data_IF_699662692248
#
_entry.id   IF_699662692248
#
_cell.length_a   1.000
_cell.length_b   1.000
_cell.length_c   1.000
_cell.angle_alpha   90.00
_cell.angle_beta   90.00
_cell.angle_gamma   90.00
#
_symmetry.space_group_name_H-M   'P 1'
#
loop_
_entity.id
_entity.type
_entity.pdbx_description
1 polymer ?
#
# COMPACT_ATOMS: atom_id res chain seq x y z
N UNK A 1 -5.76 -0.86 17.69
CA UNK A 1 -5.81 -2.08 17.70
C UNK A 1 -5.67 -3.53 17.65
N UNK A 2 -5.74 -4.43 18.52
CA UNK A 2 -5.32 -5.85 18.20
C UNK A 2 -6.30 -6.42 17.53
N UNK A 3 -6.07 -7.48 16.58
CA UNK A 3 -7.39 -8.25 16.03
C UNK A 3 -7.85 -9.30 16.90
N UNK A 4 -8.81 -9.67 16.42
CA UNK A 4 -9.84 -10.67 17.44
C UNK A 4 -9.08 -11.85 16.84
N UNK A 5 -9.08 -12.88 17.66
CA UNK A 5 -8.67 -14.15 17.31
C UNK A 5 -9.36 -14.66 17.11
N UNK A 6 -9.31 -15.89 15.88
CA UNK A 6 -10.55 -16.71 15.39
C UNK A 6 -10.76 -16.99 13.93
N UNK A 7 -10.25 -18.64 13.67
CA UNK A 7 -10.94 -19.01 12.24
C UNK A 7 -9.32 -19.04 11.39
N UNK A 8 -8.37 -19.34 11.44
CA UNK A 8 -7.78 -20.05 10.24
C UNK A 8 -8.78 -20.99 9.45
N UNK A 9 -8.99 -20.45 8.44
CA UNK A 9 -9.48 -21.27 7.07
C UNK A 9 -9.28 -20.55 6.16
N UNK A 10 -8.16 -21.10 4.97
CA UNK A 10 -8.35 -21.41 3.52
C UNK A 10 -9.06 -20.00 3.05
N UNK A 11 -7.86 -19.34 2.28
CA UNK A 11 -8.49 -18.92 0.97
C UNK A 11 -6.79 -18.81 0.03
N UNK A 12 -7.03 -19.78 -0.72
CA UNK A 12 -5.57 -19.95 -1.85
C UNK A 12 -6.45 -19.60 -2.98
N UNK A 13 -6.78 -18.33 -2.95
CA UNK A 13 -7.73 -17.82 -4.51
C UNK A 13 -6.74 -18.10 -5.34
N UNK A 14 -6.80 -19.45 -6.07
CA UNK A 14 -6.19 -19.92 -7.77
C UNK A 14 -6.64 -18.18 -8.58
N UNK A 15 -5.71 -17.51 -8.78
CA UNK A 15 -5.69 -16.46 -9.81
C UNK A 15 -5.15 -16.49 -10.86
N UNK A 16 -5.60 -16.73 -11.83
CA UNK A 16 -4.99 -16.66 -13.03
C UNK A 16 -3.85 -15.49 -13.24
N UNK A 17 -2.29 -16.20 -13.70
CA UNK A 17 -1.05 -15.20 -13.50
C UNK A 17 -1.25 -14.10 -14.88
N UNK A 18 -1.75 -12.74 -14.65
CA UNK A 18 -1.28 -12.34 -15.65
C UNK A 18 -0.04 -11.83 -15.81
N UNK A 19 0.61 -11.97 -16.91
CA UNK A 19 2.11 -12.34 -16.94
C UNK A 19 2.79 -11.08 -17.64
N UNK A 20 2.18 -9.85 -16.83
CA UNK A 20 3.35 -8.57 -17.04
C UNK A 20 3.74 -7.57 -16.01
N UNK A 21 4.02 -8.53 -14.82
CA UNK A 21 4.85 -8.27 -13.60
C UNK A 21 6.17 -8.98 -13.82
N UNK A 22 7.55 -7.99 -13.93
CA UNK A 22 8.76 -8.69 -14.60
C UNK A 22 9.27 -8.83 -13.06
N UNK A 23 8.85 -10.27 -12.73
CA UNK A 23 9.82 -10.64 -11.36
C UNK A 23 11.20 -10.45 -11.08
N UNK A 24 12.15 -9.72 -11.65
CA UNK A 24 13.15 -8.97 -11.45
C UNK A 24 13.05 -8.07 -9.83
N UNK A 25 11.90 -7.11 -9.98
CA UNK A 25 11.75 -6.16 -8.97
C UNK A 25 11.35 -7.20 -7.67
N UNK A 26 10.86 -7.85 -7.83
CA UNK A 26 10.12 -9.06 -6.38
C UNK A 26 11.35 -9.55 -5.76
N UNK A 27 11.33 -9.50 -4.34
CA UNK A 27 12.08 -10.36 -3.45
C UNK A 27 11.85 -12.02 -3.82
N UNK A 28 12.95 -12.88 -3.99
CA UNK A 28 12.42 -14.13 -4.12
C UNK A 28 12.22 -14.84 -3.34
N UNK A 29 11.03 -14.63 -1.98
CA UNK A 29 10.75 -14.94 -1.04
C UNK A 29 9.29 -15.32 -1.08
N UNK A 30 8.61 -16.42 -0.10
CA UNK A 30 7.45 -16.99 -0.67
C UNK A 30 6.23 -15.80 -0.71
N UNK A 31 6.60 -14.85 1.15
CA UNK A 31 5.55 -13.64 1.20
C UNK A 31 5.76 -12.69 0.07
N UNK A 32 6.95 -12.38 0.06
CA UNK A 32 6.95 -11.00 -1.81
C UNK A 32 6.37 -11.86 -2.53
N UNK A 33 6.35 -12.99 -2.78
CA UNK A 33 5.46 -13.62 -4.25
C UNK A 33 4.16 -13.58 -4.07
N UNK A 34 3.71 -13.93 -2.59
CA UNK A 34 2.06 -13.67 -2.54
C UNK A 34 2.08 -12.47 -2.26
N UNK A 35 2.36 -11.61 -1.88
CA UNK A 35 2.45 -10.34 -1.91
C UNK A 35 2.00 -9.40 -3.09
N UNK A 36 2.59 -9.65 -3.68
CA UNK A 36 2.73 -9.52 -5.33
C UNK A 36 1.56 -10.16 -5.95
N UNK A 37 1.35 -11.22 -6.01
CA UNK A 37 0.36 -11.82 -6.41
C UNK A 37 -1.32 -11.30 -5.79
N UNK A 38 -1.01 -11.10 -4.69
CA UNK A 38 -2.48 -10.47 -4.18
C UNK A 38 -2.77 -8.62 -4.36
N UNK A 39 -1.59 -8.33 -4.78
CA UNK A 39 -1.56 -6.67 -5.57
C UNK A 39 -1.89 -6.25 -6.93
N UNK A 40 -1.43 -7.42 -7.54
CA UNK A 40 -1.47 -7.64 -8.88
C UNK A 40 -2.90 -7.72 -9.40
N UNK A 41 -3.33 -8.93 -8.60
CA UNK A 41 -4.73 -9.69 -8.87
C UNK A 41 -5.94 -8.37 -8.26
N UNK A 42 -5.66 -7.68 -7.65
CA UNK A 42 -6.94 -7.03 -6.84
C UNK A 42 -7.01 -4.83 -7.07
N UNK A 43 -5.64 -4.67 -7.34
CA UNK A 43 -5.02 -3.48 -7.22
C UNK A 43 -5.67 -2.88 -8.80
N UNK A 44 -5.96 -2.12 -8.96
CA UNK A 44 -6.01 -1.26 -10.45
C UNK A 44 -4.39 -1.08 -10.76
N UNK A 45 -4.40 -1.27 -12.47
CA UNK A 45 -2.92 -0.50 -12.57
C UNK A 45 -2.49 0.26 -12.50
N UNK A 46 -3.11 1.42 -11.80
CA UNK A 46 -1.95 2.83 -11.79
C UNK A 46 -2.18 2.80 -10.16
N UNK A 47 -3.07 2.25 -9.54
CA UNK A 47 -2.31 2.15 -7.99
C UNK A 47 -1.39 1.03 -7.85
N UNK A 48 -1.30 -0.15 -8.07
CA UNK A 48 -0.58 -1.33 -8.84
C UNK A 48 1.08 -0.85 -8.82
N UNK A 49 1.43 -0.32 -10.27
CA UNK A 49 2.31 1.07 -10.50
C UNK A 49 2.78 1.67 -9.52
N UNK A 50 1.72 2.68 -8.30
CA UNK A 50 2.30 3.58 -7.86
C UNK A 50 3.13 2.64 -6.58
N UNK A 51 2.42 1.41 -6.40
CA UNK A 51 3.16 0.63 -5.22
C UNK A 51 4.32 -0.01 -5.10
N UNK A 52 4.70 -0.10 -6.74
CA UNK A 52 5.78 -0.86 -7.30
C UNK A 52 6.95 0.80 -7.52
N UNK A 53 6.37 1.96 -7.39
CA UNK A 53 7.45 2.94 -7.38
C UNK A 53 7.70 2.87 -6.01
N UNK A 54 6.42 3.45 -5.43
CA UNK A 54 7.20 3.68 -3.85
C UNK A 54 7.88 2.41 -3.88
N UNK A 55 8.06 1.24 -3.54
CA UNK A 55 8.83 0.48 -3.19
C UNK A 55 10.45 0.54 -3.64
N UNK A 56 10.58 1.12 -5.50
CA UNK A 56 11.63 1.43 -5.89
C UNK A 56 12.07 2.69 -5.06
N UNK A 57 11.84 3.51 -4.67
CA UNK A 57 12.20 4.80 -4.24
C UNK A 57 12.22 4.34 -2.37
N UNK A 58 12.02 3.76 -2.03
CA UNK A 58 11.67 3.24 -0.39
C UNK A 58 13.30 2.40 -0.19
N UNK A 59 13.17 1.64 -1.22
CA UNK A 59 14.83 0.40 -1.33
C UNK A 59 15.85 1.52 -1.90
N UNK A 60 15.79 2.45 -2.45
CA UNK A 60 16.86 3.62 -2.61
C UNK A 60 17.20 4.45 -1.70
N UNK A 61 15.91 5.39 -1.04
CA UNK A 61 16.36 5.85 0.20
C UNK A 61 17.50 4.90 1.44
N UNK A 62 16.92 3.70 1.64
CA UNK A 62 17.35 2.46 2.46
C UNK A 62 18.94 2.68 2.18
N UNK A 63 19.67 2.47 0.93
CA UNK A 63 20.63 2.24 0.58
C UNK A 63 21.05 3.57 0.85
N UNK A 64 20.79 5.08 0.65
CA UNK A 64 21.00 6.50 0.77
C UNK A 64 21.44 6.72 2.45
N UNK A 65 20.59 6.03 3.22
CA UNK A 65 20.21 6.37 4.89
C UNK A 65 21.34 5.27 5.64
N UNK A 66 21.79 4.70 5.45
CA UNK A 66 22.67 3.81 5.94
C UNK A 66 21.97 3.12 6.85
N UNK A 67 20.85 2.47 6.27
CA UNK A 67 19.99 1.39 6.75
C UNK A 67 20.62 0.45 6.49
N UNK A 68 21.59 0.01 7.18
CA UNK A 68 22.71 -1.14 6.96
C UNK A 68 21.97 -2.64 6.46
N UNK A 69 21.02 -2.68 6.73
CA UNK A 69 19.88 -3.99 7.30
C UNK A 69 19.02 -4.27 6.54
N UNK A 70 18.85 -3.79 4.91
CA UNK A 70 18.54 -4.31 4.48
C UNK A 70 19.16 -5.73 4.19
N UNK A 71 19.07 -7.03 5.10
CA UNK A 71 19.29 -8.17 4.75
C UNK A 71 18.07 -8.84 4.12
N UNK A 72 18.27 -9.72 3.56
CA UNK A 72 17.10 -10.57 2.80
C UNK A 72 15.60 -10.34 3.61
N UNK A 73 16.00 -11.12 4.50
CA UNK A 73 14.31 -11.02 5.45
C UNK A 73 13.99 -8.81 5.99
N UNK A 74 14.74 -8.10 5.58
CA UNK A 74 13.71 -6.50 5.57
C UNK A 74 13.32 -6.15 4.33
N UNK A 75 14.23 -6.48 3.59
CA UNK A 75 13.78 -6.30 2.01
C UNK A 75 12.35 -6.89 1.75
N UNK A 76 11.87 -8.05 2.28
CA UNK A 76 10.90 -8.90 1.71
C UNK A 76 9.68 -7.99 2.58
N UNK A 77 9.75 -7.38 3.84
CA UNK A 77 9.15 -6.85 4.55
C UNK A 77 8.65 -5.32 3.89
N UNK A 78 9.50 -4.68 3.41
CA UNK A 78 9.74 -3.58 2.58
C UNK A 78 8.78 -3.58 1.80
N UNK A 79 9.29 -4.57 0.38
CA UNK A 79 8.54 -4.95 -0.53
C UNK A 79 6.91 -5.48 -0.10
N UNK A 80 7.06 -6.42 0.90
CA UNK A 80 4.77 -6.31 1.03
C UNK A 80 4.32 -4.97 1.79
N UNK A 81 5.16 -4.11 2.31
CA UNK A 81 4.34 -2.93 2.93
C UNK A 81 4.17 -2.60 2.02
N UNK A 82 5.11 -1.79 0.76
CA UNK A 82 4.42 -1.23 -0.21
C UNK A 82 3.70 -1.30 -1.28
N UNK A 83 3.96 -3.11 -1.42
CA UNK A 83 3.09 -3.41 -2.47
C UNK A 83 1.68 -3.48 -1.71
N UNK A 84 1.53 -3.33 -1.19
CA UNK A 84 -0.14 -3.81 -0.15
C UNK A 84 -0.10 -2.31 0.57
N UNK A 85 0.50 -1.26 0.66
CA UNK A 85 -0.55 -0.32 1.56
C UNK A 85 -1.64 0.51 1.16
N UNK A 86 -2.35 0.31 0.11
CA UNK A 86 -3.02 1.00 -1.03
C UNK A 86 -4.11 -0.57 -1.08
N UNK A 87 -3.81 -1.92 -0.36
CA UNK A 87 -4.57 -3.32 -0.53
C UNK A 87 -5.87 -2.54 0.11
N UNK A 88 -6.25 -2.10 1.12
CA UNK A 88 -7.54 -1.95 1.97
C UNK A 88 -8.33 -0.67 0.27
N UNK A 89 -8.09 -0.11 -0.04
CA UNK A 89 -8.66 0.48 -1.43
C UNK A 89 -9.79 -0.50 -2.29
N UNK A 90 -8.94 -2.04 -2.42
CA UNK A 90 -10.18 -3.04 -3.46
C UNK A 90 -11.22 -3.16 -2.04
N UNK A 91 -12.39 -3.44 -2.95
CA UNK A 91 -13.23 -4.67 -2.37
C UNK A 91 -13.17 -5.88 -1.74
N UNK A 92 -12.01 -6.60 -2.38
CA UNK A 92 -11.97 -7.80 -2.29
C UNK A 92 -11.15 -7.89 -0.74
N UNK A 93 -10.27 -6.66 -0.41
CA UNK A 93 -8.85 -6.86 0.40
C UNK A 93 -9.98 -5.90 1.86
N UNK A 94 -11.07 -5.36 1.92
CA UNK A 94 -11.57 -4.78 2.76
C UNK A 94 -11.69 -5.06 4.35
N UNK A 95 -10.83 -6.25 4.91
CA UNK A 95 -10.93 -7.01 5.74
C UNK A 95 -9.26 -7.19 6.33
N UNK A 96 -9.10 -7.53 7.71
CA UNK A 96 -8.00 -8.89 8.16
C UNK A 96 -7.38 -9.48 7.45
N UNK A 97 -6.08 -9.59 6.78
CA UNK A 97 -5.62 -9.91 6.04
C UNK A 97 -4.39 -10.82 7.09
N UNK A 98 -4.53 -12.40 6.90
CA UNK A 98 -3.49 -13.26 7.53
C UNK A 98 -2.08 -13.56 6.15
N UNK A 99 -1.61 -13.38 6.61
CA UNK A 99 0.15 -13.51 6.04
C UNK A 99 1.19 -14.87 6.23
N UNK A 100 0.98 -15.69 5.36
CA UNK A 100 2.35 -16.67 5.61
C UNK A 100 3.54 -15.91 6.67
N UNK A 101 4.17 -15.31 7.41
CA UNK A 101 4.88 -14.23 8.20
C UNK A 101 4.75 -14.73 9.87
N UNK A 102 6.12 -14.44 10.30
CA UNK A 102 6.22 -14.49 11.66
C UNK A 102 4.82 -13.38 12.30
N UNK A 103 4.26 -13.65 13.62
CA UNK A 103 3.20 -12.78 14.10
C UNK A 103 4.19 -11.20 14.32
N UNK A 104 5.04 -11.39 14.42
CA UNK A 104 6.08 -10.22 14.63
C UNK A 104 6.15 -9.14 13.71
N UNK A 105 6.67 -10.38 12.10
CA UNK A 105 7.01 -9.35 10.68
C UNK A 105 5.19 -9.04 10.35
N UNK A 106 4.57 -9.64 10.71
CA UNK A 106 3.31 -9.15 10.57
C UNK A 106 2.73 -8.29 10.87
N UNK A 107 3.01 -8.04 12.31
CA UNK A 107 2.92 -6.68 13.43
C UNK A 107 3.84 -5.53 12.22
N UNK A 108 5.12 -5.46 12.21
CA UNK A 108 5.49 -4.69 11.48
C UNK A 108 5.12 -4.08 10.37
N UNK A 109 5.06 -4.86 9.77
CA UNK A 109 4.06 -4.64 8.15
C UNK A 109 2.59 -4.00 8.34
N UNK A 110 2.04 -4.62 8.98
CA UNK A 110 0.60 -3.87 9.27
C UNK A 110 0.35 -2.47 9.93
N UNK A 111 2.07 -2.38 11.13
CA UNK A 111 1.77 -0.61 11.59
C UNK A 111 2.23 0.35 11.15
N UNK A 112 3.19 -0.26 9.64
CA UNK A 112 4.05 0.40 8.63
C UNK A 112 2.46 1.39 7.70
N UNK A 113 1.98 0.18 7.77
CA UNK A 113 0.75 0.16 6.85
C UNK A 113 -0.20 1.07 7.41
N UNK A 114 -0.49 1.14 8.68
CA UNK A 114 -1.61 1.57 9.11
C UNK A 114 -1.39 2.85 9.31
N UNK A 115 -0.07 3.28 9.00
CA UNK A 115 0.38 4.66 9.44
C UNK A 115 1.04 5.37 8.25
N UNK A 116 1.04 4.81 7.16
CA UNK A 116 1.72 5.40 5.95
C UNK A 116 1.06 6.83 5.73
N UNK A 117 -0.29 7.26 5.71
CA UNK A 117 -0.78 8.20 5.25
C UNK A 117 -0.49 9.03 6.37
N UNK A 118 -0.24 9.32 7.91
CA UNK A 118 0.39 9.52 8.88
C UNK A 118 1.50 10.53 8.61
N UNK A 119 1.94 11.72 8.63
CA UNK A 119 3.23 12.64 8.62
C UNK A 119 3.42 12.68 9.65
N UNK A 120 4.90 12.99 10.17
CA UNK A 120 5.07 13.19 11.70
C UNK A 120 5.17 11.54 12.75
N UNK A 121 3.95 10.95 12.23
CA UNK A 121 4.22 9.68 13.03
C UNK A 121 4.78 8.60 12.76
N UNK A 122 4.91 8.49 11.37
CA UNK A 122 5.34 7.44 10.54
C UNK A 122 6.76 7.08 10.44
N UNK A 123 7.54 8.17 10.57
CA UNK A 123 8.86 9.06 10.40
C UNK A 123 9.68 8.37 12.07
N UNK A 124 8.93 8.57 13.40
CA UNK A 124 9.10 8.03 14.66
C UNK A 124 9.07 6.91 15.14
N UNK A 125 8.00 6.18 14.21
CA UNK A 125 7.30 4.71 15.10
C UNK A 125 8.43 3.60 14.85
N UNK A 126 9.18 3.45 13.43
CA UNK A 126 9.72 2.40 13.02
C UNK A 126 10.59 2.88 11.67
N UNK A 127 11.59 1.90 11.40
CA UNK A 127 12.19 2.94 10.37
C UNK A 127 11.55 2.04 8.96
N UNK A 128 10.66 1.18 8.81
CA UNK A 128 9.93 0.55 8.06
C UNK A 128 9.11 1.30 7.22
N UNK A 129 8.21 2.17 8.58
CA UNK A 129 7.07 3.25 8.16
C UNK A 129 8.11 4.29 7.61
N UNK A 130 9.02 4.69 8.54
CA UNK A 130 9.61 6.05 7.73
C UNK A 130 10.10 5.91 6.09
N UNK A 131 10.49 4.80 6.16
CA UNK A 131 11.15 4.60 4.39
C UNK A 131 9.79 4.91 3.41
N UNK A 132 8.60 3.74 3.92
CA UNK A 132 7.50 3.78 3.07
C UNK A 132 6.68 5.47 3.28
N UNK A 133 7.05 6.06 4.29
CA UNK A 133 6.10 7.44 3.87
C UNK A 133 7.25 8.30 3.29
N UNK A 134 8.43 8.07 3.57
CA UNK A 134 9.21 8.99 2.84
C UNK A 134 9.95 9.02 1.68
N UNK A 135 9.01 7.47 1.05
CA UNK A 135 9.34 7.13 -0.72
C UNK A 135 8.00 7.78 -1.18
N UNK A 136 7.00 7.93 -0.70
CA UNK A 136 5.51 8.18 -1.03
C UNK A 136 4.99 9.76 -1.83
N UNK A 137 5.58 11.24 -1.05
CA UNK A 137 6.42 12.15 -1.67
C UNK A 137 7.27 11.84 -3.05
N UNK A 138 8.41 10.82 -3.00
CA UNK A 138 9.21 10.94 -4.03
C UNK A 138 8.59 10.26 -5.54
N UNK A 139 7.13 9.38 -4.89
CA UNK A 139 6.67 9.23 -6.39
C UNK A 139 6.09 10.14 -7.43
N UNK A 140 6.58 11.36 -7.05
CA UNK A 140 6.70 12.29 -8.05
C UNK A 140 7.87 12.28 -8.84
N UNK A 141 8.60 11.79 -9.64
CA UNK A 141 9.89 11.86 -10.21
C UNK A 141 10.78 10.48 -10.64
N UNK A 142 10.51 10.13 -11.33
CA UNK A 142 10.84 8.49 -12.22
C UNK A 142 10.52 7.32 -12.21
N UNK A 143 10.93 6.37 -12.90
CA UNK A 143 10.14 5.27 -12.79
C UNK A 143 9.19 4.90 -14.11
N UNK A 144 8.54 6.44 -14.24
CA UNK A 144 7.19 5.65 -15.61
C UNK A 144 7.41 5.90 -16.48
N UNK A 145 8.12 5.46 -17.01
CA UNK A 145 8.67 4.91 -18.10
C UNK A 145 8.19 3.72 -18.35
N UNK A 146 8.29 2.80 -16.85
CA UNK A 146 8.56 1.27 -16.88
C UNK A 146 7.03 1.33 -16.11
N UNK A 147 6.33 2.12 -15.06
CA UNK A 147 5.43 2.13 -14.08
C UNK A 147 4.98 3.10 -14.26
N UNK A 148 3.97 3.18 -15.26
CA UNK A 148 3.09 4.60 -15.82
C UNK A 148 2.01 5.09 -14.34
N UNK A 149 2.09 6.53 -14.45
CA UNK A 149 1.03 6.83 -13.49
C UNK A 149 -0.40 6.20 -13.99
N UNK A 150 -0.90 6.56 -14.79
CA UNK A 150 -2.10 6.15 -15.05
C UNK A 150 -3.15 6.89 -14.51
N UNK A 151 -3.03 8.52 -14.17
CA UNK A 151 -4.03 8.97 -13.37
C UNK A 151 -4.21 8.76 -11.80
N UNK A 152 -2.87 8.24 -11.28
CA UNK A 152 -3.13 7.57 -10.08
C UNK A 152 -4.35 8.64 -8.96
N UNK A 153 -3.56 9.72 -9.11
CA UNK A 153 -4.07 10.69 -7.91
C UNK A 153 -5.47 10.82 -8.27
N UNK A 154 -6.00 10.88 -9.52
CA UNK A 154 -7.71 10.89 -9.42
C UNK A 154 -8.24 9.21 -9.00
N UNK A 155 -7.27 8.11 -9.46
CA UNK A 155 -7.58 6.72 -9.43
C UNK A 155 -7.75 6.09 -7.64
N UNK A 156 -6.73 6.45 -7.56
CA UNK A 156 -6.93 6.49 -5.62
C UNK A 156 -7.82 7.09 -4.56
N UNK A 157 -7.97 8.48 -5.01
CA UNK A 157 -8.86 9.22 -4.89
C UNK A 157 -10.17 8.99 -4.65
N UNK A 158 -10.72 8.53 -6.35
CA UNK A 158 -12.08 8.05 -6.30
C UNK A 158 -12.61 6.80 -5.40
N UNK A 159 -11.36 6.10 -5.71
CA UNK A 159 -10.86 4.18 -4.89
C UNK A 159 -11.69 4.59 -3.33
N UNK A 160 -10.94 5.24 -2.83
CA UNK A 160 -10.77 6.15 -1.01
C UNK A 160 -11.90 6.50 -1.01
N UNK A 161 -12.85 7.01 -1.53
CA UNK A 161 -14.07 7.63 -1.60
C UNK A 161 -14.99 6.73 -1.71
N UNK A 162 -15.01 5.57 -3.02
CA UNK A 162 -15.66 4.51 -3.04
C UNK A 162 -15.98 3.22 -1.77
N UNK A 163 -14.82 3.17 -1.26
CA UNK A 163 -14.49 2.77 0.15
C UNK A 163 -15.37 3.71 1.24
N UNK A 164 -14.51 4.83 1.90
CA UNK A 164 -15.58 5.58 2.60
C UNK A 164 -17.14 6.13 2.50
N UNK A 165 -17.94 5.75 1.19
CA UNK A 165 -18.98 6.22 1.40
C UNK A 165 -19.83 4.05 1.65
N UNK A 166 -19.05 3.23 1.58
CA UNK A 166 -19.75 1.87 1.60
C UNK A 166 -19.30 1.84 2.99
N UNK A 167 -18.21 1.92 3.78
CA UNK A 167 -17.84 1.64 5.41
C UNK A 167 -17.20 3.14 6.09
N UNK A 168 -18.48 4.18 6.18
CA UNK A 168 -17.97 5.28 7.41
C UNK A 168 -16.90 5.10 8.28
N UNK A 169 -16.94 4.33 9.02
CA UNK A 169 -15.43 4.21 9.62
C UNK A 169 -14.14 4.67 8.92
N UNK A 170 -14.12 4.27 7.38
CA UNK A 170 -12.99 4.58 6.80
C UNK A 170 -12.76 5.73 6.25
N UNK A 171 -13.51 6.72 6.61
CA UNK A 171 -13.32 8.37 6.63
C UNK A 171 -12.93 8.32 8.22
N UNK A 172 -12.48 7.99 9.08
CA UNK A 172 -12.60 8.49 10.27
C UNK A 172 -11.90 9.93 10.57
N UNK A 173 -12.15 10.65 11.61
CA UNK A 173 -11.82 12.16 11.16
C UNK A 173 -11.16 12.09 11.36
N UNK A 174 -9.91 13.30 11.00
CA UNK A 174 -8.27 13.69 10.67
C UNK A 174 -7.32 12.49 9.90
N UNK A 175 -8.30 11.66 9.19
CA UNK A 175 -7.54 11.15 7.88
C UNK A 175 -7.71 11.57 6.97
N UNK A 176 -6.61 11.34 6.21
CA UNK A 176 -6.38 11.45 4.63
C UNK A 176 -7.58 11.23 3.95
N UNK A 177 -8.28 10.00 3.72
CA UNK A 177 -9.13 9.32 3.53
C UNK A 177 -10.51 10.33 3.82
N UNK A 178 -10.63 10.94 5.22
CA UNK A 178 -11.60 12.08 5.41
C UNK A 178 -11.55 13.09 4.73
N UNK A 179 -10.05 13.43 4.44
CA UNK A 179 -10.52 14.50 3.64
C UNK A 179 -10.57 14.62 2.29
N UNK A 180 -10.39 13.60 1.92
CA UNK A 180 -10.87 13.33 0.59
C UNK A 180 -12.60 13.15 0.40
N UNK A 181 -13.06 12.47 1.29
CA UNK A 181 -14.36 12.14 1.69
C UNK A 181 -15.41 13.73 1.73
N UNK A 182 -14.83 14.53 2.83
CA UNK A 182 -14.81 15.90 3.03
C UNK A 182 -15.40 16.62 1.73
N UNK A 183 -13.90 16.72 0.73
CA UNK A 183 -13.80 17.13 -0.29
C UNK A 183 -14.74 16.51 -2.03
N UNK A 184 -15.25 15.46 -1.62
CA UNK A 184 -16.16 14.57 -2.23
C UNK A 184 -18.23 15.23 -1.87
N UNK A 185 -18.45 14.97 -1.06
CA UNK A 185 -19.39 15.68 -0.16
C UNK A 185 -19.76 17.53 -0.75
N UNK A 186 -18.14 17.75 -0.63
CA UNK A 186 -18.75 19.70 -1.27
C UNK A 186 -18.90 19.43 -2.87
N UNK A 187 -18.33 18.72 -3.65
CA UNK A 187 -18.04 18.86 -4.89
C UNK A 187 -18.57 17.76 -5.60
N UNK A 188 -19.70 16.60 -5.31
CA UNK A 188 -20.10 15.43 -6.04
C UNK A 188 -19.92 15.24 -7.47
N UNK A 189 -19.72 15.87 -7.99
CA UNK A 189 -19.97 16.27 -9.20
C UNK A 189 -18.46 16.19 -9.93
N UNK A 190 -17.31 17.24 -9.52
CA UNK A 190 -16.37 17.18 -9.66
C UNK A 190 -15.83 15.61 -10.43
N UNK A 191 -15.29 15.69 -12.04
CA UNK A 191 -14.69 14.96 -12.69
C UNK A 191 -12.79 14.90 -12.46
N UNK A 192 -12.26 15.76 -11.74
CA UNK A 192 -10.78 15.89 -11.51
C UNK A 192 -10.11 14.94 -10.75
N UNK A 193 -8.86 15.16 -10.35
CA UNK A 193 -8.23 14.93 -9.16
C UNK A 193 -9.16 15.86 -7.92
N UNK A 194 -9.61 14.94 -6.52
CA UNK A 194 -10.20 15.41 -5.62
C UNK A 194 -9.23 16.61 -4.90
N UNK A 195 -9.94 17.45 -4.64
CA UNK A 195 -9.51 19.13 -4.19
C UNK A 195 -8.88 18.35 -2.82
N UNK A 196 -8.94 17.47 -1.90
CA UNK A 196 -8.38 16.87 -0.51
C UNK A 196 -7.38 15.87 -1.02
N UNK A 197 -6.49 15.87 -2.12
CA UNK A 197 -5.82 14.55 -2.20
C UNK A 197 -4.42 15.36 -2.23
#
# INVERSE_FOLDING_TARGET
>A
MCPPNGFADRIVVAIPVSTSTPYDIVPFTEVSIAANRIASSALRPSILSHSIRVFLYAKTLAAHLGFAGIEEGKLDLLFTTCILHDIGTTKECDGPKHYSISFEDAHKVWVAIALHTSPGIAERISDLAKLVRKAMPIDFGGFEERYPRLEIEKVLGDTAIEQAIRRSPKASAASWSNNLYQAYLADPESKGVNKGF
#
